data_IF_424724784738
#
_entry.id   IF_424724784738
#
_cell.length_a   1.000
_cell.length_b   1.000
_cell.length_c   1.000
_cell.angle_alpha   90.00
_cell.angle_beta   90.00
_cell.angle_gamma   90.00
#
_symmetry.space_group_name_H-M   'P 1'
#
loop_
_entity.id
_entity.type
_entity.pdbx_description
1 polymer ?
#
# COMPACT_ATOMS: atom_id res chain seq x y z
N UNK A 1 17.21 -30.28 -15.18
CA UNK A 1 16.31 -29.42 -16.05
C UNK A 1 15.97 -29.98 -17.40
N UNK A 2 14.64 -30.45 -17.53
CA UNK A 2 14.10 -31.21 -18.83
C UNK A 2 13.76 -30.54 -19.72
N UNK A 3 14.21 -30.69 -21.21
CA UNK A 3 13.50 -29.50 -22.20
C UNK A 3 11.83 -28.68 -22.25
N UNK A 4 11.15 -29.17 -21.72
CA UNK A 4 9.79 -28.10 -21.82
C UNK A 4 9.91 -27.35 -20.32
N UNK A 5 10.82 -27.47 -19.37
CA UNK A 5 10.85 -26.82 -18.33
C UNK A 5 11.72 -25.40 -18.61
N UNK A 6 12.95 -25.48 -19.88
CA UNK A 6 13.29 -24.57 -20.19
C UNK A 6 12.54 -23.59 -21.30
N UNK A 7 11.88 -23.77 -22.21
CA UNK A 7 10.83 -23.67 -22.81
C UNK A 7 9.59 -22.60 -21.85
N UNK A 8 9.39 -23.25 -20.91
CA UNK A 8 8.37 -22.61 -20.53
C UNK A 8 9.00 -21.35 -19.51
N UNK A 9 10.18 -21.04 -18.90
CA UNK A 9 11.00 -20.44 -18.38
C UNK A 9 11.23 -19.83 -19.25
N UNK A 10 11.59 -19.51 -20.75
CA UNK A 10 11.63 -18.64 -21.84
C UNK A 10 10.96 -18.04 -21.97
N UNK A 11 9.49 -18.56 -22.29
CA UNK A 11 8.47 -18.02 -22.38
C UNK A 11 7.51 -16.92 -21.54
N UNK A 12 8.11 -17.09 -20.30
CA UNK A 12 7.78 -16.27 -18.91
C UNK A 12 8.91 -15.06 -19.13
N UNK A 13 9.96 -15.69 -19.70
CA UNK A 13 11.13 -14.43 -19.43
C UNK A 13 10.88 -13.61 -20.53
N UNK A 14 10.15 -13.88 -21.98
CA UNK A 14 9.55 -12.99 -22.82
C UNK A 14 8.43 -12.08 -22.95
N UNK A 15 7.59 -12.82 -21.84
CA UNK A 15 6.76 -12.00 -21.37
C UNK A 15 6.79 -11.07 -20.08
N UNK A 16 7.88 -11.49 -19.24
CA UNK A 16 8.28 -10.35 -18.18
C UNK A 16 10.06 -10.46 -18.00
N UNK A 17 10.63 -9.59 -18.73
CA UNK A 17 12.07 -9.61 -18.30
C UNK A 17 13.17 -9.37 -17.08
N UNK A 18 11.99 -9.30 -15.91
CA UNK A 18 12.31 -9.19 -14.70
C UNK A 18 11.48 -10.82 -14.15
N UNK A 19 11.31 -11.49 -15.14
CA UNK A 19 11.16 -12.93 -14.04
C UNK A 19 12.63 -13.71 -14.25
N UNK A 20 12.13 -13.79 -12.67
CA UNK A 20 14.12 -14.10 -12.18
C UNK A 20 13.48 -15.97 -12.11
N UNK A 21 12.85 -16.47 -12.53
CA UNK A 21 12.45 -18.05 -12.21
C UNK A 21 11.72 -18.28 -10.54
N UNK A 22 11.04 -19.40 -10.46
CA UNK A 22 10.31 -19.89 -9.63
C UNK A 22 12.11 -20.51 -8.32
N UNK A 23 12.44 -19.47 -7.55
CA UNK A 23 13.48 -19.62 -6.53
C UNK A 23 12.88 -20.33 -5.06
N UNK A 24 12.09 -20.54 -4.81
CA UNK A 24 10.96 -20.99 -3.52
C UNK A 24 10.84 -20.00 -2.69
N UNK A 25 10.21 -20.69 -1.16
CA UNK A 25 9.94 -19.56 -0.88
C UNK A 25 10.29 -18.44 -0.16
N UNK A 26 11.80 -18.90 0.34
CA UNK A 26 12.51 -18.12 0.91
C UNK A 26 13.42 -17.01 -0.26
N UNK A 27 12.67 -17.08 -1.38
CA UNK A 27 13.15 -15.98 -2.14
C UNK A 27 12.45 -15.35 -2.66
N UNK A 28 11.39 -15.03 -2.30
CA UNK A 28 10.47 -13.86 -2.20
C UNK A 28 11.23 -12.69 -1.27
N UNK A 29 12.04 -12.06 -1.45
CA UNK A 29 12.44 -10.91 -1.59
C UNK A 29 10.97 -9.52 -2.14
N UNK A 30 9.96 -10.25 -0.96
CA UNK A 30 9.04 -8.98 -0.61
C UNK A 30 10.04 -7.81 -0.78
N UNK A 31 10.14 -7.27 -1.59
CA UNK A 31 10.24 -5.55 -1.99
C UNK A 31 9.64 -5.47 -0.47
N UNK A 32 9.25 -4.81 0.97
CA UNK A 32 8.74 -4.53 1.00
C UNK A 32 9.00 -3.18 0.75
N UNK A 33 7.85 -2.96 0.26
CA UNK A 33 6.56 -1.29 -0.53
C UNK A 33 7.44 -0.20 1.19
N UNK A 34 8.63 0.96 0.70
CA UNK A 34 8.64 1.25 1.76
C UNK A 34 7.26 1.78 2.90
N UNK A 35 7.26 1.14 4.09
CA UNK A 35 6.18 1.30 4.90
C UNK A 35 5.68 2.74 4.95
N UNK A 36 4.62 2.84 4.16
CA UNK A 36 4.37 4.78 3.80
C UNK A 36 4.74 5.38 5.17
N UNK A 37 5.26 6.67 5.36
CA UNK A 37 5.35 7.33 6.77
C UNK A 37 4.22 7.51 7.35
N UNK A 38 3.72 6.90 8.60
CA UNK A 38 2.44 7.15 9.00
C UNK A 38 2.63 8.09 10.50
N UNK A 39 2.13 9.22 10.37
CA UNK A 39 2.37 9.90 11.78
C UNK A 39 1.02 9.88 12.27
N UNK A 40 1.03 10.62 13.26
CA UNK A 40 -0.21 10.20 14.39
C UNK A 40 -0.31 11.92 14.79
N UNK A 41 -1.97 12.01 14.51
CA UNK A 41 -2.64 13.08 14.52
C UNK A 41 -3.40 13.26 15.02
N UNK A 42 -4.44 14.05 15.59
CA UNK A 42 -5.74 14.26 16.15
C UNK A 42 -6.86 14.71 15.64
N UNK A 43 -7.73 14.06 15.40
CA UNK A 43 -9.14 14.35 14.68
C UNK A 43 -9.89 15.11 14.97
N UNK A 44 -9.49 16.46 14.56
CA UNK A 44 -10.75 17.96 15.07
C UNK A 44 -12.12 17.74 15.51
N UNK A 45 -12.44 16.54 15.09
CA UNK A 45 -14.25 16.58 14.94
C UNK A 45 -14.53 15.64 16.20
N UNK A 46 -13.90 14.73 16.26
CA UNK A 46 -13.62 13.38 17.35
C UNK A 46 -12.71 13.09 18.39
N UNK A 47 -11.68 14.56 18.57
CA UNK A 47 -10.49 14.38 19.36
C UNK A 47 -9.58 13.01 19.64
N UNK A 48 -9.44 11.88 18.79
CA UNK A 48 -9.63 10.71 18.76
C UNK A 48 -7.98 10.88 17.92
N UNK A 49 -6.58 9.93 18.53
CA UNK A 49 -5.75 10.09 17.79
C UNK A 49 -5.65 8.81 16.55
N UNK A 50 -5.15 9.37 15.53
CA UNK A 50 -5.26 8.76 14.18
C UNK A 50 -3.69 8.19 13.72
N UNK A 51 -3.44 7.08 13.35
CA UNK A 51 -2.23 6.78 12.42
C UNK A 51 -2.92 6.98 10.95
N UNK A 52 -1.99 8.61 10.37
CA UNK A 52 -2.17 8.55 8.89
C UNK A 52 -0.65 8.77 7.86
N UNK A 53 -1.28 8.66 6.65
CA UNK A 53 0.29 8.36 5.96
C UNK A 53 0.51 9.98 5.66
N UNK A 54 1.60 9.78 5.68
CA UNK A 54 2.52 11.46 6.20
C UNK A 54 2.20 12.53 4.86
N UNK A 55 1.88 11.54 3.36
CA UNK A 55 1.75 11.76 2.50
C UNK A 55 0.29 12.62 2.26
N UNK A 56 -0.41 12.23 2.70
CA UNK A 56 -1.80 12.83 2.61
C UNK A 56 -2.43 14.04 3.73
N UNK A 57 -1.21 14.23 4.33
CA UNK A 57 -1.98 14.88 5.33
C UNK A 57 -1.90 16.22 5.34
N UNK A 58 -2.29 17.44 5.45
CA UNK A 58 -2.83 19.03 5.01
C UNK A 58 -1.35 19.41 5.54
N UNK A 59 -1.52 20.75 5.40
CA UNK A 59 -0.83 21.43 5.52
C UNK A 59 -0.88 22.13 7.20
N UNK A 60 -1.67 22.35 7.59
CA UNK A 60 -2.31 22.55 8.75
C UNK A 60 -3.08 20.67 9.50
N UNK A 61 -2.30 20.32 10.34
CA UNK A 61 -2.90 19.32 10.66
C UNK A 61 -3.48 19.50 12.17
N UNK A 62 -4.14 20.38 12.50
CA UNK A 62 -4.38 20.49 13.45
C UNK A 62 -6.40 20.78 12.87
N UNK A 63 -6.25 21.24 11.51
CA UNK A 63 -7.56 20.90 10.62
C UNK A 63 -8.15 19.40 10.29
N UNK A 64 -7.62 18.59 10.62
CA UNK A 64 -7.48 16.64 10.20
C UNK A 64 -8.96 16.63 10.53
N UNK A 65 -9.50 15.51 9.27
CA UNK A 65 -10.98 15.05 9.56
C UNK A 65 -10.72 13.70 9.65
N UNK A 66 -10.89 12.62 10.39
CA UNK A 66 -11.18 11.31 10.24
C UNK A 66 -11.66 10.63 8.88
N UNK A 67 -11.76 9.94 8.25
CA UNK A 67 -12.92 9.33 7.73
C UNK A 67 -14.14 9.38 7.90
N UNK A 68 -13.64 8.60 9.28
CA UNK A 68 -15.12 8.23 10.08
C UNK A 68 -15.99 9.56 9.94
N UNK A 69 -15.79 10.85 10.58
CA UNK A 69 -16.22 12.25 11.19
C UNK A 69 -16.62 12.41 9.38
N UNK A 70 -16.04 12.52 8.31
CA UNK A 70 -16.35 12.73 7.12
C UNK A 70 -17.25 12.15 6.48
N UNK A 71 -17.03 10.81 6.29
CA UNK A 71 -18.68 10.03 6.24
C UNK A 71 -19.77 10.22 6.68
N UNK A 72 -19.60 10.13 8.53
CA UNK A 72 -21.11 10.96 8.88
C UNK A 72 -21.36 12.28 8.43
N UNK A 73 -20.10 13.06 7.74
CA UNK A 73 -20.87 14.79 7.69
C UNK A 73 -21.40 14.81 6.35
N UNK A 74 -21.04 13.15 5.15
CA UNK A 74 -21.23 13.33 4.17
C UNK A 74 -22.99 12.69 3.95
N UNK A 75 -22.66 12.64 5.24
CA UNK A 75 -24.77 11.53 4.69
C UNK A 75 -25.55 12.31 5.41
N UNK A 76 -25.35 13.64 5.54
CA UNK A 76 -26.46 14.51 6.14
C UNK A 76 -27.20 15.17 4.84
N UNK A 77 -27.68 14.31 3.76
CA UNK A 77 -28.16 14.62 2.38
C UNK A 77 -29.05 13.47 2.46
N UNK A 78 -30.20 13.85 3.01
CA UNK A 78 -31.33 13.59 3.09
C UNK A 78 -32.86 14.07 3.64
#
# INVERSE_FOLDING_TARGET
MGRKDRERFQRLQDSNPDYVGYRGLDTVVTVQAPSAATETVVCSVCNRKRNVASDGLPEDVSTFVCLRCQDDSSGDAT
#
